data_IF_513582036894
#
_entry.id   IF_513582036894
#
_cell.length_a   1.000
_cell.length_b   1.000
_cell.length_c   1.000
_cell.angle_alpha   90.00
_cell.angle_beta   90.00
_cell.angle_gamma   90.00
#
_symmetry.space_group_name_H-M   'P 1'
#
loop_
_entity.id
_entity.type
_entity.pdbx_description
1 polymer ?
#
# COMPACT_ATOMS: atom_id res chain seq x y z
N UNK A 1 3.12 7.90 -18.74
CA UNK A 1 3.70 8.38 -17.50
C UNK A 1 4.79 8.95 -17.32
N UNK A 2 5.30 9.90 -16.96
CA UNK A 2 6.25 10.64 -17.26
C UNK A 2 7.47 9.67 -16.05
N UNK A 3 8.37 9.28 -16.70
CA UNK A 3 10.01 8.65 -15.39
C UNK A 3 10.30 9.53 -14.27
N UNK A 4 10.33 10.62 -14.89
CA UNK A 4 11.21 11.60 -14.04
C UNK A 4 10.34 12.22 -12.84
N UNK A 5 8.80 12.12 -12.96
CA UNK A 5 8.17 12.15 -11.85
C UNK A 5 7.97 10.91 -10.83
N UNK A 6 7.86 9.75 -11.73
CA UNK A 6 8.14 8.66 -10.74
C UNK A 6 9.77 7.80 -10.29
N UNK A 7 10.68 8.85 -10.65
CA UNK A 7 11.96 8.73 -9.99
C UNK A 7 11.91 9.64 -8.91
N UNK A 8 11.69 11.00 -9.27
CA UNK A 8 11.88 12.05 -7.84
C UNK A 8 11.10 10.99 -6.56
N UNK A 9 9.94 10.42 -6.87
CA UNK A 9 8.89 10.00 -6.16
C UNK A 9 9.61 9.01 -5.11
N UNK A 10 10.20 7.91 -6.11
CA UNK A 10 11.15 6.85 -5.97
C UNK A 10 12.42 7.17 -4.97
N UNK A 11 13.02 8.14 -5.49
CA UNK A 11 14.29 8.98 -4.77
C UNK A 11 14.11 9.41 -3.13
N UNK A 12 12.66 10.13 -3.30
CA UNK A 12 12.17 10.60 -1.88
C UNK A 12 11.64 9.92 -0.47
N UNK A 13 11.15 8.67 -1.44
CA UNK A 13 10.61 7.39 -0.74
C UNK A 13 11.77 6.28 0.42
N UNK A 14 12.85 6.17 -1.45
CA UNK A 14 14.43 5.97 -0.57
C UNK A 14 14.94 6.42 0.57
N UNK A 15 14.86 8.03 0.45
CA UNK A 15 15.54 8.46 1.30
C UNK A 15 14.63 8.41 2.80
N UNK A 16 13.98 8.33 2.79
CA UNK A 16 13.05 8.33 4.07
C UNK A 16 13.82 7.06 4.92
N UNK A 17 13.58 5.78 4.41
CA UNK A 17 13.99 4.58 4.56
C UNK A 17 15.48 4.42 4.94
N UNK A 18 16.43 4.94 4.25
CA UNK A 18 17.87 5.41 4.50
C UNK A 18 18.34 5.94 5.45
N UNK A 19 17.37 6.50 6.37
CA UNK A 19 17.73 7.54 7.39
C UNK A 19 17.26 7.24 8.41
N UNK A 20 15.72 6.74 8.36
CA UNK A 20 14.75 6.20 10.01
C UNK A 20 14.28 5.18 9.69
N UNK A 21 13.78 4.64 10.02
CA UNK A 21 13.21 3.03 10.50
C UNK A 21 11.74 3.58 9.94
N UNK A 22 11.55 2.28 9.00
CA UNK A 22 10.35 2.31 9.00
C UNK A 22 8.91 2.55 9.67
N UNK A 23 8.00 3.26 9.71
CA UNK A 23 7.10 3.88 11.05
C UNK A 23 5.83 4.27 10.05
N UNK A 24 4.77 4.35 10.70
CA UNK A 24 3.41 5.67 10.63
C UNK A 24 3.91 7.00 10.50
N UNK A 25 4.90 7.34 11.51
CA UNK A 25 5.23 9.23 11.43
C UNK A 25 6.07 9.05 9.71
N UNK A 26 6.96 8.15 9.91
CA UNK A 26 8.14 8.80 8.33
C UNK A 26 6.95 8.11 7.23
N UNK A 27 7.32 6.28 7.10
CA UNK A 27 6.55 6.19 5.57
C UNK A 27 4.94 6.59 5.69
N UNK A 28 4.67 6.61 6.73
CA UNK A 28 2.62 6.59 6.69
C UNK A 28 2.77 8.09 6.37
N UNK A 29 2.80 9.39 7.24
CA UNK A 29 2.99 10.58 7.15
C UNK A 29 3.99 11.20 5.63
N UNK A 30 4.93 10.78 5.46
CA UNK A 30 5.95 11.73 4.80
C UNK A 30 5.86 10.93 3.58
N UNK A 31 5.69 9.60 3.26
CA UNK A 31 5.46 8.56 2.25
C UNK A 31 4.64 9.46 1.46
N UNK A 32 3.11 9.49 2.48
CA UNK A 32 2.07 9.66 2.04
C UNK A 32 1.77 10.91 1.11
N UNK A 33 2.11 12.19 1.76
CA UNK A 33 3.17 13.79 1.07
C UNK A 33 3.59 13.30 0.26
N UNK A 34 4.38 12.59 -0.15
CA UNK A 34 5.12 12.29 -1.82
C UNK A 34 4.43 11.77 -2.49
N UNK A 35 3.63 10.82 -2.07
CA UNK A 35 2.36 10.57 -3.58
C UNK A 35 1.46 10.88 -3.76
N UNK A 36 1.30 12.22 -2.34
CA UNK A 36 0.42 13.13 -2.74
C UNK A 36 0.95 13.95 -4.37
N UNK A 37 1.94 14.71 -3.70
CA UNK A 37 2.56 15.33 -4.68
C UNK A 37 2.64 14.76 -6.18
N UNK A 38 3.15 13.42 -6.05
CA UNK A 38 3.24 12.97 -7.26
C UNK A 38 1.74 12.64 -8.17
N UNK A 39 0.77 12.47 -7.55
CA UNK A 39 -0.03 12.40 -8.01
C UNK A 39 -0.70 13.86 -8.86
N UNK A 40 -0.44 15.08 -8.25
CA UNK A 40 -0.58 16.27 -8.61
C UNK A 40 0.06 16.45 -9.89
N UNK A 41 1.60 15.75 -10.20
CA UNK A 41 1.68 16.50 -10.86
C UNK A 41 1.28 16.26 -12.73
N UNK A 42 1.16 17.12 -13.51
CA UNK A 42 0.38 16.96 -14.98
C UNK A 42 0.77 15.33 -15.82
N UNK A 43 -0.40 14.80 -16.06
CA UNK A 43 -0.66 14.01 -16.61
C UNK A 43 -0.50 12.35 -15.99
N UNK A 44 -0.08 12.39 -14.20
CA UNK A 44 -0.29 11.08 -13.64
C UNK A 44 -1.10 10.81 -13.64
N UNK A 45 -2.32 11.31 -13.05
CA UNK A 45 -3.83 10.51 -12.54
C UNK A 45 -4.26 10.02 -14.37
N UNK A 46 -3.91 10.59 -14.99
CA UNK A 46 -4.39 10.20 -16.33
C UNK A 46 -3.62 8.95 -17.03
N UNK A 47 -2.56 9.12 -16.68
CA UNK A 47 -1.47 7.79 -16.89
C UNK A 47 -1.90 6.57 -16.16
N UNK A 48 -2.01 6.89 -15.10
CA UNK A 48 -2.46 5.74 -14.05
C UNK A 48 -3.73 5.31 -14.43
N UNK A 49 -4.84 5.82 -14.75
CA UNK A 49 -6.26 5.45 -15.38
C UNK A 49 -6.49 4.75 -16.65
N UNK A 50 -5.15 4.78 -17.53
CA UNK A 50 -4.88 4.47 -18.60
C UNK A 50 -4.55 2.57 -18.45
N UNK A 51 -3.59 2.10 -16.96
CA UNK A 51 -2.76 1.53 -16.79
C UNK A 51 -4.27 -0.22 -16.63
N UNK A 52 -3.69 -1.13 -17.09
CA UNK A 52 -4.45 -2.50 -17.04
C UNK A 52 -4.58 -2.62 -15.44
N UNK A 53 -5.67 -2.58 -14.55
CA UNK A 53 -6.02 -2.97 -13.23
C UNK A 53 -6.13 -4.18 -12.79
N UNK A 54 -6.46 -4.97 -14.18
CA UNK A 54 -6.55 -6.81 -13.47
C UNK A 54 -5.35 -7.15 -13.09
N UNK A 55 -4.32 -6.57 -13.20
CA UNK A 55 -2.93 -7.33 -13.27
C UNK A 55 -2.08 -5.83 -12.00
N UNK A 56 -1.66 -6.63 -10.95
CA UNK A 56 -0.93 -6.23 -10.15
C UNK A 56 0.36 -5.01 -11.34
N UNK A 57 0.06 -4.38 -11.57
CA UNK A 57 1.21 -3.08 -12.51
C UNK A 57 2.64 -2.44 -11.09
N UNK A 58 3.66 -2.85 -11.80
CA UNK A 58 4.66 -2.59 -10.62
C UNK A 58 5.41 -1.10 -11.64
N UNK A 59 5.19 -0.21 -11.32
CA UNK A 59 5.84 1.43 -11.91
C UNK A 59 7.10 1.35 -11.29
N UNK A 60 7.31 0.86 -10.18
CA UNK A 60 9.22 1.11 -9.80
C UNK A 60 9.58 -0.09 -9.20
N UNK A 61 10.75 -0.22 -9.15
CA UNK A 61 11.10 -1.09 -8.30
C UNK A 61 12.86 -1.21 -8.04
N UNK A 62 13.49 -0.98 -6.96
CA UNK A 62 15.04 -1.75 -6.81
C UNK A 62 15.40 -2.89 -6.15
N UNK A 63 16.31 -3.04 -6.91
CA UNK A 63 17.19 -4.86 -6.40
C UNK A 63 18.09 -4.62 -4.96
N UNK A 64 18.47 -3.25 -5.05
CA UNK A 64 19.01 -2.91 -3.73
C UNK A 64 18.84 -2.60 -2.37
N UNK A 65 17.22 -1.46 -2.53
CA UNK A 65 16.69 -1.68 -1.01
C UNK A 65 15.38 -2.96 -1.29
N UNK A 66 15.41 -4.03 -2.16
CA UNK A 66 13.92 -4.22 -1.77
C UNK A 66 12.23 -3.09 -2.18
N UNK A 67 12.86 -2.07 -2.21
CA UNK A 67 11.18 -1.28 -2.39
C UNK A 67 10.79 -1.21 -3.73
N UNK A 68 9.53 -1.33 -3.92
CA UNK A 68 8.69 -1.57 -4.67
C UNK A 68 8.08 -0.14 -4.94
N UNK A 69 6.99 0.37 -6.06
CA UNK A 69 6.00 0.98 -6.08
C UNK A 69 5.15 0.42 -6.94
N UNK A 70 3.95 -0.05 -6.36
CA UNK A 70 3.15 -0.63 -7.35
C UNK A 70 1.91 -0.27 -7.38
N UNK A 71 0.81 -0.77 -8.57
CA UNK A 71 -0.25 -0.10 -9.05
C UNK A 71 -1.58 -1.02 -8.66
N UNK A 72 -2.27 -1.09 -8.24
CA UNK A 72 -3.66 -2.02 -8.03
C UNK A 72 -5.19 -1.03 -8.64
N UNK A 73 -5.99 -2.10 -8.70
CA UNK A 73 -7.42 -1.70 -9.01
C UNK A 73 -8.16 -3.19 -8.74
N UNK A 74 -9.68 -2.33 -8.28
CA UNK A 74 -10.63 -3.45 -8.30
C UNK A 74 -11.64 -2.82 -9.12
N UNK A 75 -12.15 -3.38 -10.16
CA UNK A 75 -13.45 -3.46 -11.00
C UNK A 75 -14.61 -4.27 -10.75
N UNK A 76 -14.26 -4.59 -9.82
CA UNK A 76 -15.79 -5.45 -9.09
C UNK A 76 -15.42 -5.45 -7.69
N UNK A 77 -16.74 -5.82 -6.60
CA UNK A 77 -16.19 -6.43 -4.84
C UNK A 77 -15.48 -7.07 -5.15
N UNK A 78 -14.40 -7.07 -4.30
CA UNK A 78 -13.23 -7.90 -3.79
C UNK A 78 -13.26 -7.66 -2.29
N UNK A 79 -12.37 -8.91 -1.73
CA UNK A 79 -12.33 -8.97 -0.42
C UNK A 79 -10.60 -9.71 -0.13
N UNK A 80 -10.02 -9.25 0.30
CA UNK A 80 -8.85 -10.09 0.40
C UNK A 80 -9.03 -10.74 1.68
N UNK A 81 -8.28 -11.94 1.88
CA UNK A 81 -8.16 -12.49 3.05
C UNK A 81 -7.08 -12.02 4.21
N UNK A 82 -7.21 -12.01 5.52
CA UNK A 82 -6.59 -11.33 6.36
C UNK A 82 -4.55 -12.24 6.00
N UNK A 83 -3.55 -11.59 5.92
CA UNK A 83 -2.31 -12.00 5.96
C UNK A 83 -1.29 -10.73 6.58
N UNK A 84 0.06 -10.76 6.34
CA UNK A 84 0.79 -9.76 6.95
C UNK A 84 1.65 -9.82 5.64
N UNK A 85 2.41 -9.20 5.83
CA UNK A 85 4.24 -8.80 4.55
C UNK A 85 5.41 -9.84 5.20
N UNK A 86 5.76 -10.41 6.32
CA UNK A 86 6.53 -10.85 6.53
C UNK A 86 7.55 -9.43 7.33
N UNK A 87 8.67 -9.80 6.95
CA UNK A 87 9.61 -8.66 7.76
C UNK A 87 9.31 -7.23 6.77
N UNK A 88 8.22 -7.72 5.61
CA UNK A 88 8.24 -5.78 4.85
C UNK A 88 7.12 -5.57 5.16
N UNK A 89 7.31 -3.90 4.98
CA UNK A 89 6.15 -2.71 5.34
C UNK A 89 5.25 -2.47 4.23
N UNK A 90 4.54 -2.27 4.71
CA UNK A 90 3.66 -1.45 3.40
C UNK A 90 3.12 0.07 3.33
N UNK A 91 2.98 0.78 2.63
CA UNK A 91 1.63 1.70 2.83
C UNK A 91 0.82 1.52 1.57
N UNK A 92 -0.57 1.77 2.08
CA UNK A 92 -1.53 1.26 0.74
C UNK A 92 -2.06 2.95 0.91
N UNK A 93 -1.63 3.84 -0.69
CA UNK A 93 -2.29 5.22 -0.71
C UNK A 93 -3.59 5.01 -1.88
N UNK A 94 -4.54 5.49 -1.40
CA UNK A 94 -5.98 5.36 -2.21
C UNK A 94 -5.87 6.87 -3.09
N UNK A 95 -6.07 6.33 -4.59
CA UNK A 95 -6.22 6.97 -5.66
C UNK A 95 -7.63 7.38 -6.21
N UNK A 96 -8.34 6.40 -6.28
CA UNK A 96 -9.85 6.46 -6.63
C UNK A 96 -10.76 5.27 -5.61
N UNK A 97 -11.71 5.27 -5.70
CA UNK A 97 -12.87 4.62 -4.38
C UNK A 97 -12.24 4.95 -2.96
N UNK A 98 -12.87 3.61 -2.76
CA UNK A 98 -12.28 3.61 -1.06
C UNK A 98 -12.15 1.97 -0.92
N UNK A 99 -11.14 1.93 -0.06
CA UNK A 99 -10.89 0.57 0.44
C UNK A 99 -10.56 0.74 1.78
N UNK A 100 -11.80 -0.66 2.45
CA UNK A 100 -12.06 -0.85 3.50
C UNK A 100 -10.90 -1.33 3.77
N UNK A 101 -10.05 -1.27 5.23
CA UNK A 101 -8.63 -2.00 5.54
C UNK A 101 -8.96 -2.69 7.01
N UNK A 102 -8.61 -3.62 7.19
CA UNK A 102 -9.39 -4.13 8.83
C UNK A 102 -7.58 -4.80 9.40
N UNK A 103 -7.60 -4.30 10.46
CA UNK A 103 -6.32 -4.94 11.18
C UNK A 103 -6.49 -6.04 12.15
N UNK A 104 -5.77 -6.79 12.56
CA UNK A 104 -6.26 -8.59 13.16
C UNK A 104 -5.13 -8.40 14.58
N UNK A 105 -5.12 -9.19 15.66
CA UNK A 105 -4.62 -9.49 16.51
C UNK A 105 -4.75 -10.99 16.23
N UNK A 106 -3.96 -11.55 16.48
CA UNK A 106 -3.60 -13.06 16.56
C UNK A 106 -3.69 -13.30 18.08
N UNK A 107 -5.32 -13.84 18.32
CA UNK A 107 -4.98 -14.25 19.46
C UNK A 107 -4.36 -15.87 20.09
N UNK A 108 -4.83 -17.17 19.44
CA UNK A 108 -3.82 -18.52 19.03
C UNK A 108 -3.27 -18.64 17.63
N UNK A 109 -1.94 -19.80 17.87
CA UNK A 109 -1.04 -20.39 16.41
C UNK A 109 -0.31 -19.05 17.06
N UNK A 110 1.38 -19.46 16.86
CA UNK A 110 2.37 -18.93 16.80
C UNK A 110 2.74 -18.54 15.35
N UNK A 111 3.30 -17.30 14.76
CA UNK A 111 3.57 -17.31 13.66
C UNK A 111 4.68 -17.84 12.87
N UNK A 112 4.46 -18.42 11.54
CA UNK A 112 5.30 -19.25 10.66
C UNK A 112 5.24 -20.33 11.33
N UNK A 113 4.21 -20.90 12.42
CA UNK A 113 4.41 -22.55 13.18
C UNK A 113 2.99 -23.16 12.08
N UNK A 114 2.93 -24.33 11.39
CA UNK A 114 1.84 -25.37 11.49
C UNK A 114 0.69 -25.02 11.95
N UNK A 115 -0.57 -25.06 11.51
CA UNK A 115 -1.71 -25.13 12.41
C UNK A 115 -2.94 -23.99 12.35
N UNK A 116 -4.08 -23.99 12.52
CA UNK A 116 -5.11 -22.68 12.78
C UNK A 116 -4.59 -21.42 13.36
N UNK A 117 -4.98 -20.45 12.82
CA UNK A 117 -4.60 -19.02 13.69
C UNK A 117 -5.89 -18.37 14.01
N UNK A 118 -6.08 -18.18 15.49
CA UNK A 118 -7.25 -17.50 15.61
C UNK A 118 -6.85 -15.90 15.64
N UNK A 119 -7.91 -15.43 14.92
CA UNK A 119 -7.55 -13.33 14.60
C UNK A 119 -9.08 -12.99 15.05
N UNK A 120 -8.51 -12.15 15.85
CA UNK A 120 -8.77 -10.79 16.43
C UNK A 120 -9.36 -9.85 15.94
N UNK A 121 -10.38 -8.92 15.33
CA UNK A 121 -10.36 -7.48 14.64
C UNK A 121 -10.10 -6.76 15.36
N UNK A 122 -8.96 -5.91 14.99
CA UNK A 122 -8.87 -4.37 16.31
C UNK A 122 -9.37 -3.42 15.88
N UNK A 123 -9.81 -2.98 14.60
CA UNK A 123 -9.93 -1.64 13.93
C UNK A 123 -10.30 -1.87 12.64
N UNK A 124 -10.97 -1.38 12.26
CA UNK A 124 -11.34 -1.38 10.63
C UNK A 124 -11.35 0.37 10.30
N UNK A 125 -10.45 0.79 9.25
CA UNK A 125 -10.79 2.02 8.72
C UNK A 125 -11.07 2.29 6.97
N UNK A 126 -11.72 3.22 6.57
CA UNK A 126 -12.20 3.62 5.32
C UNK A 126 -11.26 4.52 4.77
N UNK A 127 -10.44 3.79 3.89
CA UNK A 127 -9.41 4.77 2.68
C UNK A 127 -9.64 5.20 1.88
N UNK A 128 -9.83 6.83 2.05
CA UNK A 128 -10.22 7.63 0.84
C UNK A 128 -9.05 8.42 0.00
N UNK A 129 -9.26 8.72 -1.06
CA UNK A 129 -8.79 9.10 -2.21
C UNK A 129 -7.69 10.54 -1.24
N UNK A 130 -6.51 10.25 -1.35
CA UNK A 130 -5.35 11.46 -0.92
C UNK A 130 -4.99 11.14 1.02
N UNK A 131 -5.60 9.58 1.20
CA UNK A 131 -5.04 9.08 1.99
C UNK A 131 -4.35 7.86 2.29
N UNK A 132 -3.64 7.30 3.07
CA UNK A 132 -3.18 6.30 3.30
C UNK A 132 -3.12 5.61 4.67
N UNK A 133 -2.72 4.48 4.55
CA UNK A 133 -2.61 3.33 5.78
C UNK A 133 -1.33 2.92 5.78
N UNK A 134 -0.76 2.90 6.51
CA UNK A 134 0.77 2.11 6.89
C UNK A 134 0.65 0.95 7.62
N UNK A 135 1.04 -0.50 7.63
CA UNK A 135 1.31 -1.41 7.76
C UNK A 135 2.65 -2.09 8.16
N UNK A 136 3.65 -1.74 9.34
CA UNK A 136 4.40 -2.30 9.30
C UNK A 136 4.76 -3.80 9.74
N UNK A 137 6.40 -4.30 9.80
CA UNK A 137 6.35 -6.08 9.60
C UNK A 137 5.50 -6.84 10.41
N UNK A 138 5.21 -7.26 10.34
CA UNK A 138 4.45 -8.77 10.69
C UNK A 138 2.61 -8.14 11.35
N UNK A 139 2.62 -6.65 10.43
CA UNK A 139 0.82 -6.01 11.10
C UNK A 139 0.02 -7.03 10.41
N UNK A 140 -0.78 -8.21 10.87
CA UNK A 140 -1.94 -9.00 9.95
C UNK A 140 -2.98 -7.60 9.62
N UNK A 141 -3.41 -7.59 8.31
CA UNK A 141 -4.34 -7.05 7.68
C UNK A 141 -4.84 -7.53 6.67
N UNK A 142 -6.17 -6.88 6.36
CA UNK A 142 -6.97 -7.66 5.46
C UNK A 142 -7.59 -6.01 4.20
N UNK A 143 -7.82 -6.25 3.14
CA UNK A 143 -8.40 -5.28 2.06
C UNK A 143 -9.88 -5.60 1.81
N UNK A 144 -10.61 -4.98 1.69
CA UNK A 144 -12.12 -4.99 0.84
C UNK A 144 -12.42 -3.56 -0.11
N UNK A 145 -12.82 -4.06 -1.00
CA UNK A 145 -13.42 -2.70 -1.72
C UNK A 145 -15.01 -3.38 -2.51
N UNK A 146 -15.65 -2.80 -1.60
CA UNK A 146 -17.15 -3.18 -1.65
C UNK A 146 -17.82 -1.82 -2.39
N UNK A 147 -17.18 -1.05 -2.90
CA UNK A 147 -17.73 -0.11 -3.62
C UNK A 147 -17.14 0.25 -4.45
N UNK A 148 -16.59 -0.82 -5.89
CA UNK A 148 -15.85 -0.12 -7.01
C UNK A 148 -16.54 0.92 -7.99
N UNK A 149 -15.53 1.55 -8.77
CA UNK A 149 -13.60 1.07 -9.14
C UNK A 149 -13.11 1.72 -7.71
N UNK A 150 -12.53 1.29 -7.85
CA UNK A 150 -11.05 0.87 -6.50
C UNK A 150 -9.68 1.54 -6.84
N UNK A 151 -9.01 2.33 -6.43
CA UNK A 151 -7.35 2.16 -7.68
C UNK A 151 -6.68 2.56 -6.18
N UNK A 152 -5.46 2.22 -6.28
CA UNK A 152 -4.38 2.34 -5.12
C UNK A 152 -3.00 2.19 -5.31
N UNK A 153 -2.18 2.81 -4.94
CA UNK A 153 -0.92 2.38 -4.65
C UNK A 153 -0.07 1.87 -3.85
N UNK A 154 0.69 1.07 -3.96
CA UNK A 154 1.10 0.33 -2.87
C UNK A 154 2.93 0.29 -2.81
N UNK A 155 3.51 0.76 -1.58
CA UNK A 155 4.95 0.39 -1.65
C UNK A 155 5.42 0.10 -0.80
N UNK A 156 6.33 -0.61 -1.17
CA UNK A 156 6.83 -1.88 -0.01
C UNK A 156 8.15 -2.33 0.14
N UNK A 157 8.86 -2.77 1.07
CA UNK A 157 10.25 -2.90 1.03
C UNK A 157 10.71 -3.37 2.41
#
# INVERSE_FOLDING_TARGET
MNEQYLNHLAEGLLSLIEHEDPSEQNIGMRGTALINEFIRKPGVEESLGQLDVEKKVRLWGSKGSGMQILFHGADTPKKGSPHDHGQSWALYFQVIGVTEMTTYRRTVGEPGQPGEAVLEKVNETAVTPGNAMFFGPQVIHSTQHSSPPARWIRVTG
#
